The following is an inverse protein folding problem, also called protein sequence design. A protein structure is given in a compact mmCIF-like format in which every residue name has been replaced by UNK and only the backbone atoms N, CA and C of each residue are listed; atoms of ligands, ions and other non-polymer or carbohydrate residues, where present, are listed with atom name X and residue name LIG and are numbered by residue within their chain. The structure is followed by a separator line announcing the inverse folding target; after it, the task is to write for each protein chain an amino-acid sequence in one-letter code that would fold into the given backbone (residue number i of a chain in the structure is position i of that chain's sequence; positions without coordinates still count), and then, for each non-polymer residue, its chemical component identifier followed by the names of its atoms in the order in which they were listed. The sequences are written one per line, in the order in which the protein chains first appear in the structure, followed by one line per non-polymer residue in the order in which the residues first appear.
data_IF_761953711211
#
_entry.id   IF_761953711211
#
_cell.length_a   1.000
_cell.length_b   1.000
_cell.length_c   1.000
_cell.angle_alpha   90.00
_cell.angle_beta   90.00
_cell.angle_gamma   90.00
#
_symmetry.space_group_name_H-M   'P 1'
#
loop_
_entity.id
_entity.type
_entity.pdbx_description
1 polymer ?
#
# COMPACT_ATOMS: atom_id res chain seq x y z
N UNK A 1 -4.47 8.46 4.84
CA UNK A 1 -4.87 9.98 4.01
C UNK A 1 -6.04 9.45 2.75
N UNK A 2 -5.17 8.86 1.26
CA UNK A 2 -5.28 8.55 0.36
C UNK A 2 -6.79 7.95 0.13
N UNK A 3 -6.77 6.93 1.14
CA UNK A 3 -8.02 6.03 0.94
C UNK A 3 -9.51 6.44 1.44
N UNK A 4 -9.61 7.57 1.83
CA UNK A 4 -10.40 8.54 2.63
C UNK A 4 -10.50 9.66 1.35
N UNK A 5 -9.91 9.76 0.34
CA UNK A 5 -9.99 11.24 -0.50
C UNK A 5 -10.48 10.77 -1.91
N UNK A 6 -11.21 9.37 -2.18
CA UNK A 6 -11.78 9.18 -3.46
C UNK A 6 -12.00 7.41 -3.72
N UNK A 7 -13.05 7.38 -4.49
CA UNK A 7 -13.18 5.57 -4.24
C UNK A 7 -11.60 4.46 -4.42
N UNK A 8 -11.78 3.50 -3.43
CA UNK A 8 -10.88 2.59 -2.88
C UNK A 8 -10.19 2.05 -5.09
N UNK A 9 -11.02 1.35 -5.42
CA UNK A 9 -10.44 1.08 -6.55
C UNK A 9 -9.44 2.02 -7.45
N UNK A 10 -9.99 3.29 -7.55
CA UNK A 10 -9.10 4.35 -8.14
C UNK A 10 -7.61 4.20 -7.41
N UNK A 11 -7.91 4.12 -6.41
CA UNK A 11 -6.62 4.79 -5.68
C UNK A 11 -5.55 3.72 -5.45
N UNK A 12 -5.96 2.35 -5.86
CA UNK A 12 -5.59 1.19 -6.28
C UNK A 12 -4.67 1.00 -8.05
N UNK A 13 -6.07 1.84 -8.81
CA UNK A 13 -5.43 2.19 -10.22
C UNK A 13 -4.10 3.14 -9.96
N UNK A 14 -4.25 4.08 -9.18
CA UNK A 14 -3.15 5.33 -9.24
C UNK A 14 -1.69 4.74 -8.49
N UNK A 15 -1.92 3.42 -7.46
CA UNK A 15 -0.86 3.00 -7.00
C UNK A 15 0.08 1.82 -8.00
N UNK A 16 -0.72 1.27 -9.29
CA UNK A 16 0.17 0.44 -10.08
C UNK A 16 1.06 1.12 -10.58
N UNK A 17 1.23 2.72 -10.48
CA UNK A 17 2.48 3.51 -10.95
C UNK A 17 3.51 3.17 -10.34
N UNK A 18 3.30 2.45 -9.26
CA UNK A 18 4.58 2.42 -8.64
C UNK A 18 6.08 1.87 -9.67
N UNK A 19 5.73 0.91 -9.78
CA UNK A 19 7.46 0.84 -10.89
C UNK A 19 7.88 2.05 -11.69
N UNK A 20 6.72 2.86 -12.18
CA UNK A 20 7.39 3.65 -12.95
C UNK A 20 8.38 4.90 -12.33
N UNK A 21 7.62 5.23 -10.80
CA UNK A 21 8.37 6.17 -10.06
C UNK A 21 9.43 5.03 -9.14
N UNK A 22 9.68 4.24 -9.02
CA UNK A 22 10.67 2.83 -8.68
C UNK A 22 11.88 3.13 -10.13
N UNK A 23 12.00 3.55 -11.26
CA UNK A 23 12.42 3.23 -12.72
C UNK A 23 13.09 4.64 -12.59
N UNK A 24 12.19 5.97 -12.58
CA UNK A 24 12.97 7.14 -12.50
C UNK A 24 13.78 7.52 -11.12
N UNK A 25 13.27 7.54 -9.85
CA UNK A 25 14.61 7.67 -9.11
C UNK A 25 15.49 6.19 -8.35
N UNK A 26 15.36 5.41 -9.14
CA UNK A 26 16.19 4.52 -9.04
C UNK A 26 17.28 4.62 -10.41
N UNK A 27 17.06 5.67 -11.71
CA UNK A 27 18.15 5.57 -12.45
C UNK A 27 18.36 7.12 -12.00
N UNK A 28 17.78 8.00 -11.16
CA UNK A 28 18.66 8.98 -10.56
C UNK A 28 19.44 8.74 -9.47
N UNK A 29 19.83 8.02 -8.58
CA UNK A 29 20.30 7.77 -7.46
C UNK A 29 20.96 6.41 -7.46
N UNK A 30 20.97 5.61 -8.71
CA UNK A 30 22.23 4.65 -9.14
C UNK A 30 23.04 5.19 -10.26
N UNK A 31 22.83 6.09 -10.69
CA UNK A 31 23.16 6.50 -12.38
C UNK A 31 23.82 5.67 -13.47
N UNK A 32 22.71 4.47 -13.57
CA UNK A 32 22.59 3.33 -14.50
C UNK A 32 21.66 3.19 -15.03
N UNK A 33 21.20 3.50 -15.99
CA UNK A 33 19.73 3.34 -16.87
C UNK A 33 19.88 1.97 -17.21
N UNK A 34 18.24 1.49 -17.14
CA UNK A 34 17.58 0.36 -16.92
C UNK A 34 17.88 -0.15 -18.76
N UNK A 35 17.50 -1.75 -18.91
CA UNK A 35 17.55 -1.87 -20.18
C UNK A 35 16.24 -1.88 -20.87
N UNK A 36 16.13 -1.24 -22.59
CA UNK A 36 15.16 -0.48 -23.24
C UNK A 36 13.81 -1.11 -22.68
N UNK A 37 13.75 -2.45 -22.65
CA UNK A 37 12.48 -3.12 -22.71
C UNK A 37 12.08 -3.31 -21.45
N UNK A 38 12.57 -2.40 -20.05
CA UNK A 38 11.57 -1.65 -18.61
C UNK A 38 11.14 -0.44 -18.72
N UNK A 39 11.68 0.37 -19.78
CA UNK A 39 11.03 1.81 -20.38
C UNK A 39 9.73 1.45 -21.40
N UNK A 40 10.14 0.45 -21.65
CA UNK A 40 8.61 -0.22 -23.36
C UNK A 40 7.50 -0.89 -22.18
N UNK A 41 7.71 -1.49 -20.94
CA UNK A 41 6.68 -2.11 -20.23
C UNK A 41 5.95 -1.16 -19.47
N UNK A 42 6.91 0.25 -18.96
CA UNK A 42 6.40 1.61 -18.59
C UNK A 42 5.35 2.20 -18.81
N UNK A 43 6.01 2.43 -19.96
CA UNK A 43 4.80 2.93 -21.17
C UNK A 43 3.26 2.58 -21.20
N UNK A 44 3.57 1.20 -21.51
CA UNK A 44 2.57 0.30 -21.59
C UNK A 44 1.85 0.31 -19.76
N UNK A 45 2.10 0.84 -18.80
CA UNK A 45 1.48 0.80 -17.10
C UNK A 45 1.04 1.79 -17.39
N UNK A 46 1.83 3.32 -17.69
CA UNK A 46 1.24 4.36 -18.12
C UNK A 46 0.15 4.67 -18.47
N UNK A 47 0.30 4.30 -20.18
CA UNK A 47 -1.09 4.25 -20.65
C UNK A 47 -2.51 3.78 -20.31
N UNK A 48 -2.03 2.54 -19.90
CA UNK A 48 -3.36 1.59 -18.89
C UNK A 48 -3.61 2.42 -18.02
N UNK A 49 -2.93 3.20 -16.79
CA UNK A 49 -3.45 3.92 -16.44
C UNK A 49 -4.31 5.22 -16.34
N UNK A 50 -3.24 5.63 -17.61
CA UNK A 50 -4.05 7.15 -18.13
C UNK A 50 -5.45 6.42 -18.59
N UNK A 51 -5.79 5.84 -19.61
CA UNK A 51 -7.01 5.13 -19.83
C UNK A 51 -8.02 4.89 -18.50
N UNK A 52 -7.44 4.15 -17.30
CA UNK A 52 -8.18 3.90 -16.70
C UNK A 52 -8.86 5.15 -15.84
N UNK A 53 -8.00 6.32 -15.32
CA UNK A 53 -8.27 7.41 -14.98
C UNK A 53 -9.40 8.10 -16.09
N UNK A 54 -9.15 8.51 -16.85
CA UNK A 54 -10.11 8.87 -18.06
C UNK A 54 -11.67 8.44 -18.31
N UNK A 55 -11.81 6.81 -18.02
CA UNK A 55 -12.94 6.70 -17.97
C UNK A 55 -13.45 6.50 -16.51
N UNK A 56 -12.78 6.85 -15.03
CA UNK A 56 -13.77 6.94 -13.70
C UNK A 56 -14.28 8.06 -13.64
N UNK A 57 -15.42 7.60 -13.20
CA UNK A 57 -16.95 8.70 -13.17
C UNK A 57 -16.44 9.73 -12.00
N UNK A 58 -15.71 8.81 -10.32
CA UNK A 58 -15.34 9.46 -9.66
C UNK A 58 -14.18 10.40 -9.50
N UNK A 59 -13.65 10.97 -10.48
CA UNK A 59 -12.03 11.49 -10.24
C UNK A 59 -11.49 12.43 -9.09
N UNK A 60 -11.12 12.23 -8.48
CA UNK A 60 -10.70 13.00 -7.26
C UNK A 60 -9.53 13.65 -7.50
N UNK A 61 -8.86 15.10 -7.65
CA UNK A 61 -7.41 15.45 -7.55
C UNK A 61 -6.86 15.40 -6.68
N UNK A 62 -7.50 15.12 -5.16
CA UNK A 62 -6.92 15.24 -3.96
C UNK A 62 -6.74 13.58 -3.73
N UNK A 63 -7.02 12.46 -4.34
CA UNK A 63 -6.81 10.93 -4.33
C UNK A 63 -5.65 10.70 -5.56
N UNK A 64 -5.74 11.73 -6.39
CA UNK A 64 -4.63 11.45 -7.36
C UNK A 64 -3.71 11.89 -6.56
N UNK A 65 -3.38 12.66 -6.00
CA UNK A 65 -1.95 13.49 -5.66
C UNK A 65 -1.50 12.78 -4.33
N UNK A 66 -2.38 12.42 -3.74
CA UNK A 66 -1.96 11.66 -2.44
C UNK A 66 -1.71 10.17 -2.55
N UNK A 67 -2.33 9.83 -3.64
CA UNK A 67 -1.93 7.89 -4.42
C UNK A 67 -0.66 8.73 -4.87
N UNK A 68 -0.24 9.28 -5.95
CA UNK A 68 0.71 9.52 -6.62
C UNK A 68 1.59 10.01 -5.44
N UNK A 69 1.72 11.07 -4.31
CA UNK A 69 2.93 11.23 -3.70
C UNK A 69 3.01 10.02 -3.14
N UNK A 70 2.03 8.93 -2.54
CA UNK A 70 2.70 7.88 -1.49
C UNK A 70 3.28 7.23 -2.69
N UNK A 71 3.35 6.97 -4.02
CA UNK A 71 4.11 6.03 -4.36
C UNK A 71 5.58 6.43 -4.50
N UNK A 72 5.62 7.57 -5.16
CA UNK A 72 6.90 8.63 -4.67
C UNK A 72 7.76 8.39 -3.80
N UNK A 73 6.82 8.37 -2.04
CA UNK A 73 7.31 8.78 -0.84
C UNK A 73 8.19 6.60 -0.98
N UNK A 74 7.19 5.53 -1.13
CA UNK A 74 7.55 4.12 -1.26
C UNK A 74 8.64 3.72 -1.90
N UNK A 75 8.76 4.90 -3.05
CA UNK A 75 9.98 4.08 -4.03
C UNK A 75 11.30 5.02 -3.52
N UNK A 76 10.84 6.33 -3.00
CA UNK A 76 12.12 6.85 -1.83
C UNK A 76 12.23 5.98 -1.13
N UNK A 77 11.73 5.52 -0.11
CA UNK A 77 11.86 4.95 1.06
C UNK A 77 12.77 3.72 0.38
N UNK A 78 12.62 2.78 -0.42
CA UNK A 78 13.10 1.74 -1.18
C UNK A 78 14.43 1.80 -1.52
N UNK A 79 14.33 2.84 -2.67
CA UNK A 79 15.55 2.98 -3.26
C UNK A 79 16.50 3.49 -2.39
N UNK A 80 16.17 4.82 -1.72
CA UNK A 80 17.17 4.76 -0.99
C UNK A 80 17.91 3.63 0.12
N UNK A 81 17.16 2.76 0.75
CA UNK A 81 17.10 1.72 1.27
C UNK A 81 18.19 0.46 0.85
N UNK A 82 17.78 0.39 -0.22
CA UNK A 82 18.67 -0.31 -1.38
C UNK A 82 20.07 0.14 -1.18
N UNK A 83 20.47 1.91 -1.47
CA UNK A 83 21.50 2.90 -1.89
C UNK A 83 22.35 2.75 -0.86
N UNK A 84 21.77 2.93 0.64
CA UNK A 84 22.89 2.38 2.26
C UNK A 84 22.68 1.18 2.32
N UNK A 85 21.89 0.00 1.59
CA UNK A 85 22.46 -1.61 1.63
C UNK A 85 23.51 -1.64 0.90
N UNK A 86 24.09 -0.78 -0.24
CA UNK A 86 25.14 -1.18 -0.98
C UNK A 86 26.47 -0.73 -0.34
N UNK A 87 27.24 -1.99 -0.91
CA UNK A 87 28.44 -1.92 0.12
C UNK A 87 30.07 -0.77 0.13
N UNK A 88 30.27 -0.24 -0.80
CA UNK A 88 30.93 1.22 -0.84
C UNK A 88 29.88 2.54 0.52
N UNK A 89 28.71 2.10 0.47
CA UNK A 89 27.68 3.13 1.10
C UNK A 89 27.82 2.60 2.20
N UNK A 90 27.37 1.22 2.90
CA UNK A 90 27.38 0.73 3.90
C UNK A 90 28.77 0.93 5.11
N UNK A 91 30.13 0.90 4.24
CA UNK A 91 31.36 0.73 4.83
C UNK A 91 31.62 2.35 5.53
N UNK A 92 30.99 3.10 5.03
CA UNK A 92 30.83 4.85 5.21
C UNK A 92 29.93 5.03 6.62
N UNK A 93 29.08 4.45 6.35
CA UNK A 93 28.29 4.68 7.73
C UNK A 93 27.74 3.64 8.72
N UNK A 94 28.49 2.65 8.54
CA UNK A 94 28.76 1.63 9.78
C UNK A 94 28.98 0.07 9.32
N UNK A 95 29.92 -0.42 10.06
CA UNK A 95 29.62 -2.23 9.92
C UNK A 95 28.42 -2.74 10.20
N UNK A 96 27.84 -3.68 9.14
CA UNK A 96 26.73 -4.34 9.93
C UNK A 96 25.38 -3.69 9.41
N UNK A 97 25.54 -3.11 8.59
CA UNK A 97 23.65 -2.31 7.98
C UNK A 97 23.27 -3.57 7.07
N UNK A 98 22.54 -4.93 7.87
CA UNK A 98 21.77 -5.66 7.59
C UNK A 98 20.53 -5.52 6.55
N UNK A 99 20.00 -6.18 6.23
CA UNK A 99 18.73 -5.65 6.01
C UNK A 99 17.57 -5.57 6.73
N UNK A 100 17.86 -6.43 7.67
CA UNK A 100 16.67 -6.77 8.89
C UNK A 100 16.88 -5.25 9.74
N UNK A 101 18.60 -4.83 10.47
CA UNK A 101 18.64 -3.75 10.73
C UNK A 101 18.18 -2.63 10.46
N UNK A 102 18.29 -2.60 9.09
CA UNK A 102 17.83 -1.33 8.18
C UNK A 102 16.79 -1.17 8.12
N UNK A 103 15.66 -2.29 8.16
CA UNK A 103 14.63 -2.08 8.47
C UNK A 103 14.06 -1.89 9.86
N UNK A 104 14.37 -2.26 10.85
CA UNK A 104 14.72 -1.67 12.39
C UNK A 104 14.63 -0.13 12.03
N UNK A 105 16.04 0.43 12.06
CA UNK A 105 16.18 1.81 12.07
C UNK A 105 14.79 2.47 11.38
N UNK A 106 14.80 2.36 9.49
CA UNK A 106 13.92 2.93 9.61
C UNK A 106 11.85 2.72 10.26
N UNK A 107 12.16 1.50 10.91
CA UNK A 107 10.64 1.63 11.60
C UNK A 107 10.94 2.27 12.61
N UNK A 108 11.88 2.24 13.54
CA UNK A 108 12.06 3.20 15.15
C UNK A 108 11.91 4.73 14.38
N UNK A 109 12.53 5.27 13.06
CA UNK A 109 12.15 6.29 13.09
C UNK A 109 10.93 7.00 12.09
N UNK A 110 10.39 5.67 11.59
CA UNK A 110 8.73 5.90 11.10
C UNK A 110 7.97 6.14 12.21
N UNK A 111 8.02 5.39 13.42
CA UNK A 111 7.49 5.46 14.27
C UNK A 111 7.47 6.62 15.38
N UNK A 112 8.44 7.25 15.53
CA UNK A 112 8.49 8.11 16.15
C UNK A 112 7.84 9.41 15.12
N UNK A 113 8.20 9.40 14.27
CA UNK A 113 8.18 10.21 13.09
C UNK A 113 6.34 10.57 12.85
N UNK A 114 5.78 9.19 13.25
CA UNK A 114 4.40 8.70 12.54
C UNK A 114 3.57 9.39 14.38
N UNK A 115 3.85 9.83 15.98
CA UNK A 115 3.48 10.02 16.77
C UNK A 115 2.98 11.41 16.20
N UNK A 116 3.73 12.47 16.15
CA UNK A 116 2.86 13.65 16.12
C UNK A 116 1.76 14.23 14.96
N UNK A 117 1.81 13.27 13.52
CA UNK A 117 1.56 13.23 12.26
C UNK A 117 0.01 12.17 13.22
N UNK A 118 0.23 11.53 13.79
CA UNK A 118 -1.21 11.00 14.54
C UNK A 118 -1.55 11.74 15.56
N UNK A 119 -1.47 12.18 16.13
CA UNK A 119 -1.92 13.30 17.51
C UNK A 119 -2.46 14.49 16.46
N UNK A 120 -1.97 15.47 15.32
CA UNK A 120 -2.32 16.25 14.82
C UNK A 120 -3.54 15.75 14.09
N UNK A 121 -3.69 14.55 13.03
CA UNK A 121 -4.43 14.12 12.30
C UNK A 121 -5.73 13.42 13.31
N UNK A 122 -5.80 12.59 13.75
CA UNK A 122 -6.84 11.87 14.51
C UNK A 122 -6.90 11.98 15.80
N UNK A 123 -6.34 12.29 16.44
CA UNK A 123 -5.46 11.84 18.15
C UNK A 123 -7.05 12.69 18.95
N UNK A 124 -7.34 13.49 18.57
CA UNK A 124 -8.56 13.96 19.24
C UNK A 124 -10.04 13.04 19.11
N UNK A 125 -9.95 12.72 18.00
CA UNK A 125 -11.42 12.23 17.82
C UNK A 125 -11.19 10.51 17.72
N UNK A 126 -9.79 10.12 17.99
CA UNK A 126 -9.96 8.83 17.95
C UNK A 126 -10.52 8.03 18.99
N UNK A 127 -11.09 8.35 20.17
CA UNK A 127 -11.76 8.13 21.40
C UNK A 127 -13.20 8.02 20.85
N UNK A 128 -14.29 8.82 20.04
CA UNK A 128 -14.92 9.00 19.38
C UNK A 128 -15.27 7.75 18.40
N UNK A 129 -13.98 7.90 17.39
CA UNK A 129 -14.22 6.77 16.40
C UNK A 129 -14.14 5.42 17.22
N UNK A 130 -13.51 4.94 18.08
CA UNK A 130 -13.69 3.71 19.01
C UNK A 130 -14.78 3.32 18.97
N UNK A 131 -15.70 4.06 19.92
CA UNK A 131 -16.67 3.97 20.59
C UNK A 131 -17.77 3.86 19.41
N UNK A 132 -17.75 4.80 18.44
CA UNK A 132 -18.60 4.62 17.49
C UNK A 132 -18.19 3.39 16.57
N UNK A 133 -17.13 2.92 16.57
CA UNK A 133 -16.67 1.46 15.71
C UNK A 133 -16.86 0.45 16.48
N UNK A 134 -17.12 0.12 17.11
CA UNK A 134 -17.85 -0.84 18.58
C UNK A 134 -19.11 -0.75 18.90
N UNK A 135 -20.01 0.45 18.29
CA UNK A 135 -21.12 0.24 18.16
C UNK A 135 -22.01 0.26 16.59
N UNK A 136 -21.39 0.68 15.86
CA UNK A 136 -22.13 0.46 14.19
C UNK A 136 -22.10 -0.65 14.26
N UNK A 137 -21.01 -1.73 14.32
CA UNK A 137 -20.88 -3.40 14.01
C UNK A 137 -21.92 -3.92 14.57
N UNK A 138 -22.71 -3.58 15.41
CA UNK A 138 -24.55 -4.33 16.00
C UNK A 138 -24.96 -4.49 15.11
N UNK A 139 -25.58 -3.45 13.83
CA UNK A 139 -26.54 -3.05 13.83
C UNK A 139 -26.06 -3.12 11.84
N UNK A 140 -25.65 -3.89 11.09
CA UNK A 140 -25.40 -3.86 9.54
C UNK A 140 -25.09 -5.21 9.45
N UNK A 141 -25.16 -6.36 10.73
CA UNK A 141 -25.01 -7.56 10.88
C UNK A 141 -26.50 -8.42 10.27
N UNK A 142 -26.98 -7.56 10.24
CA UNK A 142 -28.62 -8.12 10.49
C UNK A 142 -29.41 -8.09 9.31
N UNK A 143 -28.73 -7.71 8.14
CA UNK A 143 -29.39 -7.50 6.97
C UNK A 143 -28.56 -8.06 5.85
N UNK A 144 -27.35 -8.63 5.64
CA UNK A 144 -26.97 -9.10 4.92
C UNK A 144 -26.40 -11.09 5.42
N UNK A 145 -27.17 -11.58 4.80
CA UNK A 145 -27.34 -13.16 4.88
C UNK A 145 -26.27 -13.73 4.11
N UNK A 146 -24.79 -13.16 4.54
CA UNK A 146 -23.80 -14.23 3.39
C UNK A 146 -23.35 -15.30 4.80
N UNK A 147 -23.91 -16.23 4.58
CA UNK A 147 -23.51 -17.39 5.79
C UNK A 147 -21.76 -17.77 5.41
N UNK A 148 -21.36 -17.02 5.26
CA UNK A 148 -19.60 -17.54 5.06
C UNK A 148 -19.08 -16.95 6.47
N UNK A 149 -18.75 -17.37 7.73
CA UNK A 149 -18.29 -17.08 8.71
C UNK A 149 -17.53 -15.69 8.75
N UNK A 150 -18.63 -14.67 8.66
CA UNK A 150 -18.13 -13.21 8.89
C UNK A 150 -18.50 -13.18 10.56
N UNK A 151 -17.44 -13.19 11.00
CA UNK A 151 -17.84 -13.46 12.85
C UNK A 151 -17.69 -12.27 14.00
N UNK A 152 -18.86 -12.54 14.23
CA UNK A 152 -19.89 -11.32 15.38
C UNK A 152 -18.78 -10.36 16.13
N UNK A 153 -18.73 -8.85 15.30
CA UNK A 153 -18.13 -8.17 16.13
C UNK A 153 -18.69 -7.48 16.98
N UNK A 154 -19.26 -7.85 17.96
CA UNK A 154 -19.44 -6.88 19.33
C UNK A 154 -18.52 -7.41 20.17
N UNK A 155 -17.39 -7.35 20.10
CA UNK A 155 -16.37 -7.44 21.04
C UNK A 155 -15.26 -6.58 20.78
N UNK A 156 -14.95 -5.55 21.87
CA UNK A 156 -14.04 -4.65 21.52
C UNK A 156 -12.66 -5.57 21.50
N UNK A 157 -12.22 -6.53 22.34
CA UNK A 157 -11.11 -7.24 22.31
C UNK A 157 -10.87 -8.20 20.92
N UNK A 158 -11.89 -8.57 20.29
CA UNK A 158 -11.73 -9.45 18.92
C UNK A 158 -11.19 -8.02 17.68
N UNK A 159 -11.80 -6.80 17.93
CA UNK A 159 -11.51 -5.52 17.20
C UNK A 159 -9.78 -5.25 17.49
N UNK A 160 -9.37 -5.31 19.21
CA UNK A 160 -7.99 -5.10 19.45
C UNK A 160 -7.38 -6.22 18.95
N UNK A 161 -7.95 -7.81 18.54
CA UNK A 161 -7.14 -8.73 18.26
C UNK A 161 -6.76 -8.64 17.00
N UNK A 162 -7.69 -8.63 15.75
CA UNK A 162 -7.63 -8.16 14.48
C UNK A 162 -6.87 -6.94 14.62
N UNK A 163 -6.96 -5.71 14.68
CA UNK A 163 -6.28 -4.81 14.75
C UNK A 163 -4.57 -6.02 15.59
N UNK A 164 -4.08 -6.37 15.91
CA UNK A 164 -2.92 -6.86 16.42
C UNK A 164 -2.55 -7.87 15.24
N UNK A 165 -3.36 -8.68 14.64
CA UNK A 165 -2.92 -9.49 13.47
C UNK A 165 -2.90 -8.78 12.77
N UNK A 166 -3.73 -8.06 12.44
CA UNK A 166 -2.81 -7.20 11.25
C UNK A 166 -1.53 -5.83 11.42
N UNK A 167 -1.55 -5.72 12.19
CA UNK A 167 -0.32 -5.16 12.54
C UNK A 167 0.84 -6.04 12.58
N UNK A 168 0.72 -7.17 12.68
CA UNK A 168 2.31 -8.35 12.61
C UNK A 168 1.89 -8.60 11.57
N UNK A 169 0.73 -9.33 10.79
CA UNK A 169 1.01 -9.70 9.52
C UNK A 169 1.86 -8.06 8.51
N UNK A 170 1.28 -7.23 8.87
CA UNK A 170 1.80 -6.06 8.17
C UNK A 170 3.96 -5.74 8.56
N UNK A 171 3.78 -5.84 9.77
CA UNK A 171 5.21 -5.69 10.06
C UNK A 171 5.90 -7.14 8.96
N UNK A 172 5.61 -8.03 9.60
CA UNK A 172 6.30 -9.06 9.14
C UNK A 172 6.14 -9.29 6.83
N UNK A 173 5.29 -8.52 6.70
CA UNK A 173 5.47 -8.47 5.61
C UNK A 173 6.87 -6.98 5.02
N UNK A 174 6.71 -6.15 6.02
CA UNK A 174 7.74 -5.33 5.86
C UNK A 174 8.97 -5.71 5.42
N UNK A 175 8.95 -6.61 6.79
CA UNK A 175 10.40 -7.42 7.04
C UNK A 175 11.11 -8.05 5.76
N UNK A 176 10.06 -8.87 5.02
CA UNK A 176 10.45 -9.57 4.14
C UNK A 176 10.43 -8.88 2.69
N UNK A 177 10.02 -7.69 2.49
CA UNK A 177 10.19 -6.43 1.71
C UNK A 177 11.54 -6.40 1.27
N UNK A 178 12.55 -5.90 2.88
CA UNK A 178 13.51 -5.58 3.22
C UNK A 178 14.66 -6.58 2.88
N UNK A 179 14.49 -7.82 3.12
CA UNK A 179 15.40 -8.56 3.14
C UNK A 179 15.16 -8.82 1.61
N UNK A 180 14.23 -9.10 0.67
CA UNK A 180 13.79 -9.44 -0.49
C UNK A 180 14.45 -7.97 -1.22
N UNK A 181 14.76 -6.76 -0.87
CA UNK A 181 15.22 -5.17 -1.62
C UNK A 181 16.36 -5.80 -1.45
N UNK A 182 17.27 -6.25 -0.62
CA UNK A 182 18.54 -6.47 -0.25
C UNK A 182 19.10 -7.24 -1.71
N UNK A 183 18.14 -8.27 -2.47
CA UNK A 183 18.82 -9.50 -3.56
C UNK A 183 18.53 -9.05 -4.64
N UNK A 184 17.15 -7.79 -4.67
CA UNK A 184 16.49 -7.99 -6.02
C UNK A 184 16.67 -6.67 -6.49
N UNK A 185 16.74 -6.06 -7.57
CA UNK A 185 16.91 -4.15 -7.69
C UNK A 185 15.34 -3.80 -7.60
N UNK A 186 15.35 -2.47 -6.94
CA UNK A 186 14.20 -1.49 -6.60
C UNK A 186 13.36 -2.08 -7.49
N UNK A 187 13.42 -1.41 -8.93
CA UNK A 187 12.22 -1.94 -9.65
C UNK A 187 11.75 -3.28 -9.75
N UNK A 188 12.60 -4.00 -9.51
CA UNK A 188 11.44 -5.20 -9.37
C UNK A 188 11.15 -5.56 -8.16
N UNK A 189 11.41 -5.10 -7.22
CA UNK A 189 10.29 -4.78 -5.57
C UNK A 189 9.18 -4.51 -6.08
N UNK A 190 9.41 -3.39 -6.85
CA UNK A 190 7.83 -2.73 -6.99
C UNK A 190 6.85 -3.55 -8.35
N UNK A 191 7.57 -4.12 -8.57
CA UNK A 191 6.70 -4.68 -9.73
C UNK A 191 5.76 -5.98 -8.54
N UNK A 192 6.84 -6.50 -8.01
CA UNK A 192 6.63 -7.53 -7.18
C UNK A 192 5.03 -7.11 -6.03
N UNK A 193 5.17 -6.00 -5.73
CA UNK A 193 4.24 -5.02 -4.87
C UNK A 193 3.34 -4.75 -5.49
N UNK A 194 2.92 -4.77 -6.89
CA UNK A 194 2.10 -4.62 -7.89
C UNK A 194 0.90 -5.54 -8.13
N UNK A 195 1.97 -7.10 -8.39
CA UNK A 195 1.93 -8.04 -8.79
C UNK A 195 0.89 -8.52 -7.39
N UNK A 196 1.68 -8.51 -6.45
CA UNK A 196 0.66 -8.60 -4.90
C UNK A 196 -0.75 -8.24 -4.70
N UNK A 197 -1.00 -6.74 -5.17
CA UNK A 197 -2.19 -5.84 -5.43
C UNK A 197 -3.16 -7.06 -6.44
N UNK A 198 -2.63 -7.40 -7.28
CA UNK A 198 -3.39 -7.90 -8.58
C UNK A 198 -3.79 -9.32 -8.09
N UNK A 199 -3.02 -10.13 -7.36
CA UNK A 199 -3.27 -11.48 -6.72
C UNK A 199 -4.47 -11.32 -6.09
N UNK A 200 -4.28 -10.48 -4.36
CA UNK A 200 -5.10 -10.12 -3.74
C UNK A 200 -6.39 -9.70 -4.29
N UNK A 201 -6.61 -8.64 -5.74
CA UNK A 201 -8.15 -8.35 -6.29
C UNK A 201 -8.43 -9.28 -6.64
N UNK A 202 -7.88 -10.77 -7.62
CA UNK A 202 -8.37 -11.68 -8.13
C UNK A 202 -8.92 -12.48 -7.01
N UNK A 203 -8.15 -13.34 -6.42
CA UNK A 203 -8.44 -13.27 -4.97
C UNK A 203 -9.87 -13.27 -4.07
N UNK A 204 -9.75 -11.78 -4.02
CA UNK A 204 -11.23 -11.48 -3.52
C UNK A 204 -12.09 -11.26 -4.79
N UNK A 205 -11.92 -11.42 -5.66
CA UNK A 205 -13.48 -12.08 -7.00
C UNK A 205 -13.74 -13.47 -6.66
N UNK A 206 -12.41 -14.00 -6.50
CA UNK A 206 -13.11 -15.81 -6.32
C UNK A 206 -14.01 -15.86 -4.72
N UNK A 207 -13.23 -15.37 -3.79
CA UNK A 207 -13.84 -15.64 -2.55
C UNK A 207 -14.91 -14.52 -2.39
N UNK A 208 -15.66 -13.63 -2.92
CA UNK A 208 -17.04 -12.88 -2.63
C UNK A 208 -17.45 -12.89 -4.31
N UNK A 209 -17.41 -13.73 -4.69
CA UNK A 209 -18.46 -13.54 -6.38
C UNK A 209 -19.34 -12.49 -6.37
N UNK A 210 -20.62 -12.63 -5.42
CA UNK A 210 -21.46 -11.45 -4.96
C UNK A 210 -21.32 -10.46 -4.68
N UNK A 211 -20.29 -9.80 -3.73
CA UNK A 211 -20.23 -8.59 -3.71
C UNK A 211 -19.71 -7.35 -5.04
N UNK A 212 -19.57 -7.63 -6.15
CA UNK A 212 -18.36 -7.50 -6.92
C UNK A 212 -20.06 -7.00 -8.38
N UNK A 213 -20.33 -8.09 -8.61
CA UNK A 213 -21.47 -8.20 -9.70
C UNK A 213 -22.30 -7.55 -9.20
N UNK A 214 -23.30 -6.69 -8.07
CA UNK A 214 -24.06 -5.80 -7.74
C UNK A 214 -23.47 -4.52 -8.27
N UNK A 215 -22.52 -4.71 -8.04
CA UNK A 215 -21.48 -2.71 -8.52
C UNK A 215 -21.31 -2.91 -10.03
N UNK A 216 -21.30 -4.15 -10.63
CA UNK A 216 -21.49 -4.10 -12.71
C UNK A 216 -22.76 -3.95 -13.34
N UNK A 217 -24.37 -4.41 -12.11
CA UNK A 217 -25.14 -4.52 -12.90
C UNK A 217 -26.05 -3.04 -13.09
N UNK A 218 -25.21 -1.65 -12.80
CA UNK A 218 -26.29 -0.82 -12.46
C UNK A 218 -25.31 0.37 -13.42
N UNK A 219 -24.12 -0.30 -14.45
CA UNK A 219 -23.57 0.42 -15.64
C UNK A 219 -23.93 -0.04 -16.53
N UNK A 220 -24.83 -0.20 -16.63
CA UNK A 220 -25.72 -0.56 -18.49
C UNK A 220 -26.72 0.67 -18.45
N UNK A 221 -26.79 1.33 -19.73
CA UNK A 221 -27.11 2.56 -19.57
C UNK A 221 -28.71 2.71 -19.04
#
# INVERSE_FOLDING_TARGET
MSLGAGPVSFTHIVKALEPFFFAIISALLFDQWMKPQVYASLIFVVGGVGCACYGERSFSWMALTTAMGSNVGFALRAVLSKFVMNTETNSKLGEHITSNNLFGIVTWCAFFLSIPVALVGEGFTFLDLWNKATTTMTETVIMEGAAAAVPDYSNPIRLARAVVTSGLFHYMNNEVMYQTLSKVHPVTLAVGNTMKRVFIMVASVIVFPKSILSHLLWATP
#
